data_IF_916275407496
#
_entry.id   IF_916275407496
#
_cell.length_a   1.000
_cell.length_b   1.000
_cell.length_c   1.000
_cell.angle_alpha   90.00
_cell.angle_beta   90.00
_cell.angle_gamma   90.00
#
_symmetry.space_group_name_H-M   'P 1'
#
loop_
_entity.id
_entity.type
_entity.pdbx_description
1 polymer ?
#
# COMPACT_ATOMS: atom_id res chain seq x y z
N UNK A 1 -14.31 -38.30 20.67
CA UNK A 1 -13.71 -37.77 19.63
C UNK A 1 -14.23 -37.92 17.83
N UNK A 2 -14.47 -37.67 16.93
CA UNK A 2 -15.02 -37.78 15.96
C UNK A 2 -14.36 -37.60 14.82
N UNK A 3 -13.72 -38.53 14.48
CA UNK A 3 -12.50 -38.55 13.23
C UNK A 3 -12.79 -37.77 11.86
N UNK A 4 -13.96 -38.31 11.86
CA UNK A 4 -14.62 -37.55 10.46
C UNK A 4 -14.56 -36.27 10.38
N UNK A 5 -14.61 -35.27 11.69
CA UNK A 5 -14.76 -33.86 11.92
C UNK A 5 -13.68 -33.42 12.14
N UNK A 6 -12.37 -34.47 11.96
CA UNK A 6 -10.74 -33.70 12.05
C UNK A 6 -10.44 -34.03 10.83
N UNK A 7 -11.01 -35.06 9.92
CA UNK A 7 -10.72 -35.22 8.51
C UNK A 7 -11.26 -33.75 7.24
N UNK A 8 -12.57 -33.26 8.13
CA UNK A 8 -13.02 -32.36 7.79
C UNK A 8 -12.61 -30.82 7.80
N UNK A 9 -11.60 -30.67 8.89
CA UNK A 9 -11.07 -29.61 9.47
C UNK A 9 -9.90 -28.98 8.62
N UNK A 10 -8.94 -30.57 8.30
CA UNK A 10 -7.78 -30.93 7.71
C UNK A 10 -7.69 -30.30 6.33
N UNK A 11 -8.83 -30.80 5.57
CA UNK A 11 -9.40 -30.66 4.24
C UNK A 11 -8.94 -28.77 3.68
N UNK A 12 -9.98 -28.28 5.03
CA UNK A 12 -10.59 -26.67 4.99
C UNK A 12 -9.42 -25.71 5.11
N UNK A 13 -8.51 -26.48 5.52
CA UNK A 13 -7.06 -25.20 5.95
C UNK A 13 -6.02 -25.22 4.52
N UNK A 14 -6.06 -26.32 3.94
CA UNK A 14 -4.58 -26.52 2.86
C UNK A 14 -5.05 -27.36 1.26
N UNK A 15 -6.49 -28.09 1.36
CA UNK A 15 -6.52 -29.05 0.12
C UNK A 15 -7.09 -27.83 -0.74
N UNK A 16 -8.21 -27.02 -0.93
CA UNK A 16 -8.69 -25.90 -1.49
C UNK A 16 -7.66 -24.97 -2.08
N UNK A 17 -6.42 -24.95 -1.68
CA UNK A 17 -5.27 -24.58 -2.45
C UNK A 17 -4.75 -25.01 -3.40
N UNK A 18 -5.18 -26.59 -4.06
CA UNK A 18 -4.61 -27.26 -4.83
C UNK A 18 -5.26 -27.79 -5.88
N UNK A 19 -6.68 -27.24 -5.72
CA UNK A 19 -7.36 -27.64 -6.46
C UNK A 19 -7.64 -26.44 -7.46
N UNK A 20 -7.32 -26.19 -8.62
CA UNK A 20 -8.14 -25.75 -10.24
C UNK A 20 -8.30 -23.88 -9.67
N UNK A 21 -6.87 -23.52 -9.64
CA UNK A 21 -6.85 -22.37 -9.56
C UNK A 21 -6.38 -21.60 -11.04
N UNK A 22 -7.31 -21.00 -10.80
CA UNK A 22 -7.42 -20.16 -12.92
C UNK A 22 -6.32 -18.89 -12.30
N UNK A 23 -5.17 -18.99 -13.18
CA UNK A 23 -4.37 -17.90 -13.15
C UNK A 23 -4.96 -16.59 -13.92
N UNK A 24 -4.68 -15.86 -13.18
CA UNK A 24 -5.56 -14.44 -14.17
C UNK A 24 -4.19 -13.76 -14.03
N UNK A 25 -3.22 -13.12 -13.66
CA UNK A 25 -2.40 -11.99 -14.12
C UNK A 25 -1.37 -12.17 -12.94
N UNK A 26 -0.56 -11.15 -13.13
CA UNK A 26 1.05 -10.63 -12.65
C UNK A 26 0.99 -9.64 -12.31
N UNK A 27 1.45 -9.34 -11.21
CA UNK A 27 2.35 -7.90 -11.21
C UNK A 27 3.40 -7.06 -11.69
N UNK A 28 3.36 -5.73 -11.19
CA UNK A 28 5.24 -5.82 -11.58
C UNK A 28 6.01 -5.59 -10.36
N UNK A 29 5.22 -6.78 -9.42
CA UNK A 29 6.52 -7.11 -8.35
C UNK A 29 6.40 -8.71 -8.58
N UNK A 30 5.39 -9.49 -9.25
CA UNK A 30 5.80 -10.56 -9.82
C UNK A 30 4.97 -11.31 -8.65
N UNK A 31 4.28 -10.77 -8.54
CA UNK A 31 2.92 -11.78 -7.53
C UNK A 31 1.94 -12.27 -8.28
N UNK A 32 1.59 -13.54 -8.35
CA UNK A 32 0.79 -13.85 -9.12
C UNK A 32 -0.81 -14.26 -8.81
N UNK A 33 -1.80 -13.92 -8.94
CA UNK A 33 -3.08 -14.04 -8.48
C UNK A 33 -4.15 -14.91 -9.08
N UNK A 34 -4.93 -15.30 -8.65
CA UNK A 34 -5.53 -16.62 -8.80
C UNK A 34 -6.91 -16.56 -8.70
N UNK A 35 -8.33 -17.22 -9.07
CA UNK A 35 -9.68 -17.55 -8.91
C UNK A 35 -10.09 -18.49 -8.94
N UNK A 36 -10.44 -19.32 -8.38
CA UNK A 36 -11.29 -20.71 -8.20
C UNK A 36 -12.35 -21.33 -7.40
N UNK A 37 -13.08 -21.73 -7.47
CA UNK A 37 -13.74 -22.39 -6.48
C UNK A 37 -13.67 -22.98 -5.50
N UNK A 38 -14.62 -22.72 -4.04
CA UNK A 38 -14.03 -23.51 -2.70
C UNK A 38 -15.15 -24.58 -2.84
N UNK A 39 -14.66 -25.63 -1.77
CA UNK A 39 -15.78 -27.03 -1.98
C UNK A 39 -17.17 -26.57 -1.55
N UNK A 40 -17.74 -25.00 -1.32
CA UNK A 40 -18.86 -24.56 -1.08
C UNK A 40 -19.17 -24.07 -2.04
N UNK A 41 -18.44 -24.18 -3.21
CA UNK A 41 -19.27 -23.26 -4.37
C UNK A 41 -18.83 -21.81 -4.75
N UNK A 42 -18.36 -21.26 -3.56
CA UNK A 42 -18.38 -19.71 -3.81
C UNK A 42 -16.74 -19.05 -4.61
N UNK A 43 -17.08 -18.44 -4.90
CA UNK A 43 -15.56 -18.37 -5.62
C UNK A 43 -14.45 -17.45 -4.84
N UNK A 44 -13.46 -17.64 -4.62
CA UNK A 44 -12.24 -17.60 -4.03
C UNK A 44 -11.14 -16.78 -4.93
N UNK A 45 -10.48 -15.94 -4.00
CA UNK A 45 -9.65 -15.39 -4.84
C UNK A 45 -8.07 -14.85 -3.98
N UNK A 46 -7.58 -15.11 -4.60
CA UNK A 46 -5.94 -15.62 -3.88
C UNK A 46 -4.64 -14.58 -4.48
N UNK A 47 -3.55 -14.51 -3.98
CA UNK A 47 -2.21 -14.30 -4.53
C UNK A 47 -1.06 -15.36 -4.21
N UNK A 48 -0.21 -15.89 -4.72
CA UNK A 48 0.78 -16.22 -4.52
C UNK A 48 1.84 -15.19 -4.50
N UNK A 49 2.46 -14.72 -3.31
CA UNK A 49 3.59 -13.52 -3.56
C UNK A 49 4.68 -14.48 -4.08
N UNK A 50 5.59 -13.27 -4.99
CA UNK A 50 6.84 -13.84 -5.25
C UNK A 50 7.87 -14.34 -4.29
N UNK A 51 7.80 -12.97 -3.10
CA UNK A 51 8.96 -13.47 -2.22
C UNK A 51 8.56 -14.01 -1.04
N UNK A 52 9.50 -14.76 -0.32
CA UNK A 52 9.33 -16.03 0.85
C UNK A 52 8.76 -15.04 1.73
N UNK A 53 8.60 -13.87 2.27
CA UNK A 53 7.87 -13.52 3.32
C UNK A 53 6.78 -12.29 2.65
N UNK A 54 5.42 -12.88 2.49
CA UNK A 54 4.75 -11.85 2.10
C UNK A 54 4.21 -10.82 2.75
N UNK A 55 4.65 -9.66 2.46
CA UNK A 55 4.15 -8.33 2.67
C UNK A 55 2.73 -8.31 2.37
N UNK A 56 1.31 -7.85 2.49
CA UNK A 56 0.30 -7.71 2.14
C UNK A 56 0.12 -6.35 1.89
N UNK A 57 0.97 -5.52 2.52
CA UNK A 57 1.12 -4.22 2.30
C UNK A 57 1.62 -3.45 0.94
N UNK A 58 2.45 -5.11 0.31
CA UNK A 58 2.79 -4.68 -0.86
C UNK A 58 2.40 -4.97 -2.32
N UNK A 59 1.29 -5.20 -2.18
CA UNK A 59 0.48 -5.81 -3.14
C UNK A 59 -0.10 -4.38 -3.44
N UNK A 60 -0.25 -4.11 -5.09
CA UNK A 60 -0.44 -2.58 -5.88
C UNK A 60 -2.10 -2.75 -5.28
N UNK A 61 -2.43 -1.19 -4.97
CA UNK A 61 -3.72 -0.80 -4.58
C UNK A 61 -5.02 -1.51 -5.32
N UNK A 62 -4.92 -1.32 -7.06
CA UNK A 62 -5.83 -2.21 -8.10
C UNK A 62 -6.03 -3.20 -8.31
N UNK A 63 -4.47 -4.28 -7.51
CA UNK A 63 -4.87 -5.82 -7.42
C UNK A 63 -5.48 -5.98 -6.08
N UNK A 64 -5.14 -5.18 -5.00
CA UNK A 64 -6.22 -5.54 -3.83
C UNK A 64 -7.66 -4.85 -3.75
N UNK A 65 -7.89 -4.28 -4.40
CA UNK A 65 -9.44 -3.86 -5.06
C UNK A 65 -10.58 -5.03 -5.17
N UNK A 66 -9.38 -5.69 -6.68
CA UNK A 66 -9.90 -7.41 -6.84
C UNK A 66 -10.02 -8.48 -6.15
N UNK A 67 -9.17 -9.07 -5.33
CA UNK A 67 -8.74 -9.66 -4.37
C UNK A 67 -9.95 -9.52 -3.55
N UNK A 68 -10.58 -8.55 -2.77
CA UNK A 68 -11.29 -7.81 -1.82
C UNK A 68 -12.42 -8.03 -2.79
N UNK A 69 -12.48 -8.41 -3.85
CA UNK A 69 -14.38 -8.49 -4.24
C UNK A 69 -15.46 -6.80 -4.30
N UNK A 70 -14.11 -5.61 -4.75
CA UNK A 70 -14.59 -4.18 -4.80
C UNK A 70 -14.53 -3.78 -6.31
N UNK A 71 -14.28 -4.91 -7.12
CA UNK A 71 -14.05 -4.82 -8.54
C UNK A 71 -14.16 -6.26 -8.92
N UNK A 72 -15.17 -6.27 -9.77
CA UNK A 72 -15.59 -7.76 -10.65
C UNK A 72 -14.07 -8.47 -11.24
N UNK A 73 -13.89 -7.24 -12.54
CA UNK A 73 -12.80 -7.64 -13.41
C UNK A 73 -11.66 -7.36 -12.80
N UNK A 74 -10.65 -8.29 -12.98
CA UNK A 74 -9.02 -8.14 -12.89
C UNK A 74 -8.37 -7.01 -13.91
N UNK A 75 -7.28 -6.02 -12.87
CA UNK A 75 -6.83 -5.40 -13.98
C UNK A 75 -6.10 -6.14 -14.79
N UNK A 76 -6.45 -5.14 -16.24
CA UNK A 76 -5.30 -5.33 -17.12
C UNK A 76 -4.09 -4.42 -17.42
N UNK A 77 -3.20 -5.23 -17.69
CA UNK A 77 -1.68 -4.52 -17.57
C UNK A 77 -1.48 -3.00 -17.69
N UNK A 78 -2.70 -2.87 -19.01
CA UNK A 78 -2.64 -1.24 -19.00
C UNK A 78 -2.91 -0.34 -17.77
N UNK A 79 -3.94 -1.17 -17.11
CA UNK A 79 -4.32 -0.45 -16.18
C UNK A 79 -3.26 -0.36 -14.27
N UNK A 80 -2.17 -1.42 -14.64
CA UNK A 80 -0.92 -1.69 -13.85
C UNK A 80 -0.08 -0.98 -13.96
N UNK A 81 0.24 -0.26 -15.64
CA UNK A 81 1.18 0.62 -15.71
C UNK A 81 0.85 1.85 -15.62
N UNK A 82 -0.25 2.36 -15.96
CA UNK A 82 -0.76 3.29 -15.29
C UNK A 82 -1.38 4.01 -13.68
N UNK A 83 -1.54 2.95 -13.16
CA UNK A 83 -1.87 2.84 -11.74
C UNK A 83 -0.19 3.44 -10.89
N UNK A 84 0.77 2.31 -11.73
CA UNK A 84 2.61 2.92 -11.03
C UNK A 84 2.87 4.00 -11.68
N UNK A 85 2.68 4.65 -12.70
CA UNK A 85 2.86 5.90 -13.32
C UNK A 85 2.13 6.85 -12.10
N UNK A 86 1.22 7.17 -11.92
CA UNK A 86 0.25 7.03 -11.05
C UNK A 86 0.78 7.67 -9.96
N UNK A 87 1.30 6.83 -9.14
CA UNK A 87 1.70 6.27 -7.81
C UNK A 87 3.21 7.09 -7.88
N UNK A 88 4.28 7.04 -8.80
CA UNK A 88 5.35 7.50 -9.31
C UNK A 88 5.20 8.89 -8.72
N UNK A 89 3.86 9.83 -9.82
CA UNK A 89 3.79 11.19 -9.77
C UNK A 89 3.29 11.88 -8.93
N UNK A 90 2.64 11.02 -7.92
CA UNK A 90 2.29 11.40 -6.35
C UNK A 90 3.36 11.61 -5.40
N UNK A 91 4.23 10.91 -5.92
CA UNK A 91 5.22 10.70 -4.51
C UNK A 91 6.61 11.78 -5.10
N UNK A 92 6.81 11.87 -6.10
CA UNK A 92 7.38 12.98 -6.90
C UNK A 92 6.48 14.61 -6.38
N UNK A 93 5.14 14.74 -6.82
CA UNK A 93 4.49 15.67 -6.19
C UNK A 93 5.02 15.90 -4.24
N UNK A 94 4.69 15.01 -3.95
CA UNK A 94 4.42 15.03 -2.75
C UNK A 94 5.97 15.54 -1.92
N UNK A 95 7.03 15.00 -2.49
CA UNK A 95 8.45 14.94 -2.52
C UNK A 95 8.83 17.11 -2.61
N UNK A 96 8.34 17.44 -3.42
CA UNK A 96 8.45 18.26 -4.17
C UNK A 96 7.72 19.41 -2.79
N UNK A 97 6.27 19.06 -2.69
CA UNK A 97 5.73 19.82 -1.54
C UNK A 97 5.96 19.96 -0.06
N UNK A 98 6.64 18.57 -0.04
CA UNK A 98 7.52 18.52 1.29
C UNK A 98 8.81 19.67 1.64
N UNK A 99 9.45 19.48 0.20
CA UNK A 99 10.87 20.71 0.47
C UNK A 99 10.44 21.90 0.60
N UNK A 100 9.09 22.23 0.14
CA UNK A 100 8.48 23.71 0.01
C UNK A 100 8.15 24.29 1.44
N UNK A 101 7.53 23.02 2.24
CA UNK A 101 7.02 23.65 3.27
C UNK A 101 8.18 23.15 4.31
N UNK A 102 9.39 22.50 4.33
CA UNK A 102 10.32 22.63 4.80
C UNK A 102 11.40 24.00 4.98
N UNK A 103 11.73 24.25 3.81
CA UNK A 103 11.93 25.74 3.84
C UNK A 103 10.88 27.01 4.28
N UNK A 104 9.78 26.70 3.95
CA UNK A 104 8.66 27.85 5.08
C UNK A 104 8.97 27.88 5.89
N UNK A 105 8.67 26.73 7.01
CA UNK A 105 9.40 26.39 8.42
C UNK A 105 10.61 27.23 8.52
N UNK A 106 11.81 26.68 7.61
CA UNK A 106 13.04 27.47 8.26
C UNK A 106 12.95 29.08 8.54
N UNK A 107 12.14 29.26 7.08
CA UNK A 107 12.25 30.97 6.76
C UNK A 107 11.20 31.47 7.82
N UNK A 108 9.83 31.31 8.67
CA UNK A 108 9.51 31.24 9.49
C UNK A 108 9.88 31.55 10.62
N UNK A 109 11.24 30.46 11.53
CA UNK A 109 11.88 30.02 12.30
C UNK A 109 12.74 30.94 12.30
N UNK A 110 13.53 31.68 11.07
CA UNK A 110 14.64 32.49 10.87
C UNK A 110 14.14 33.80 11.31
N UNK A 111 13.10 34.42 10.72
CA UNK A 111 12.16 35.50 10.60
C UNK A 111 12.22 36.04 12.44
N UNK A 112 11.13 34.69 12.99
CA UNK A 112 11.05 35.04 14.33
C UNK A 112 12.35 35.01 15.00
N UNK A 113 13.58 34.51 15.19
CA UNK A 113 14.58 34.53 15.45
C UNK A 113 15.39 36.28 15.47
N UNK A 114 15.45 36.30 14.26
CA UNK A 114 15.73 38.04 13.91
C UNK A 114 14.84 39.00 14.74
N UNK A 115 13.29 38.73 14.65
CA UNK A 115 12.49 39.73 15.44
C UNK A 115 13.14 39.48 16.78
N UNK A 116 13.33 38.23 17.60
CA UNK A 116 13.12 38.40 19.40
C UNK A 116 14.67 38.97 19.34
N UNK A 117 15.72 38.80 18.31
CA UNK A 117 17.13 39.57 18.88
C UNK A 117 17.26 40.84 18.63
N UNK A 118 16.42 41.95 17.61
CA UNK A 118 15.98 43.03 17.13
C UNK A 118 15.55 43.43 18.59
N UNK A 119 14.18 42.62 19.10
CA UNK A 119 13.55 43.12 20.29
C UNK A 119 14.59 43.65 21.76
N UNK A 120 15.93 42.17 21.94
CA UNK A 120 17.18 42.14 22.86
C UNK A 120 17.86 43.04 22.45
N UNK A 121 17.86 43.75 21.42
CA UNK A 121 18.92 44.74 21.58
C UNK A 121 18.26 46.13 21.19
N UNK A 122 17.05 46.54 21.26
CA UNK A 122 16.20 47.87 21.27
C UNK A 122 15.97 47.62 22.95
N UNK A 123 15.84 46.93 23.56
CA UNK A 123 15.52 46.60 25.24
C UNK A 123 16.97 47.20 25.81
N UNK A 124 18.22 46.96 25.18
CA UNK A 124 19.35 46.71 26.10
C UNK A 124 20.06 48.74 25.36
N UNK A 125 19.65 49.30 24.56
CA UNK A 125 19.72 50.63 24.37
C UNK A 125 19.32 51.45 25.18
N UNK A 126 17.77 51.14 25.41
CA UNK A 126 17.21 52.42 26.49
C UNK A 126 17.66 52.21 27.53
N UNK A 127 17.89 51.70 28.35
CA UNK A 127 18.88 50.85 29.48
C UNK A 127 19.84 51.39 30.03
N UNK A 128 20.69 52.16 29.08
CA UNK A 128 22.12 52.73 29.38
C UNK A 128 21.83 54.02 28.89
#
# INVERSE_FOLDING_TARGET
MNKNKLIYNLKKIGLDKLRNKTFIGEDLHLNRYYEFTDIEGNIRRDVDYFIREPNPRSIPSIWNRWLAFRVSDPPTIEDVLKEDQRQKSIKEKARVFEEEDLKLRVQEMEYKKQQQQENLDNRNIVTK
#
